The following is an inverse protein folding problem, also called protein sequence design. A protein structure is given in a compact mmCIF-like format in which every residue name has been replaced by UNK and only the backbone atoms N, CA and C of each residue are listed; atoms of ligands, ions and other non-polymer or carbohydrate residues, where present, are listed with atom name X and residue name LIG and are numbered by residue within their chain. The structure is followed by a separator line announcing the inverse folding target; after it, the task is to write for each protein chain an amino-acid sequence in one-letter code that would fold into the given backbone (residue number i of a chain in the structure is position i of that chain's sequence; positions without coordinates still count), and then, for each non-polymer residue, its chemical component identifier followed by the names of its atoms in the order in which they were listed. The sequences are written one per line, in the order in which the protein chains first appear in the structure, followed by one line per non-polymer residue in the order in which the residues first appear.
data_IF_590962977520
#
_entry.id   IF_590962977520
#
_cell.length_a   1.000
_cell.length_b   1.000
_cell.length_c   1.000
_cell.angle_alpha   90.00
_cell.angle_beta   90.00
_cell.angle_gamma   90.00
#
_symmetry.space_group_name_H-M   'P 1'
#
loop_
_entity.id
_entity.type
_entity.pdbx_description
1 polymer ?
#
# COMPACT_ATOMS: atom_id res chain seq x y z
N UNK A 1 -16.03 1.83 -32.22
CA UNK A 1 -15.06 0.43 -32.40
C UNK A 1 -14.79 0.21 -30.25
N UNK A 2 -15.78 -0.17 -30.15
CA UNK A 2 -16.07 -0.47 -28.58
C UNK A 2 -15.64 -2.13 -28.32
N UNK A 3 -14.67 -1.82 -27.20
CA UNK A 3 -14.06 -3.32 -27.21
C UNK A 3 -14.69 -3.69 -25.50
N UNK A 4 -15.18 -4.46 -25.09
CA UNK A 4 -15.59 -4.78 -23.91
C UNK A 4 -14.97 -5.83 -23.66
N UNK A 5 -14.07 -5.76 -22.14
CA UNK A 5 -13.32 -6.37 -21.57
C UNK A 5 -14.33 -7.29 -20.30
N UNK A 6 -13.74 -8.80 -20.44
CA UNK A 6 -14.80 -9.73 -19.37
C UNK A 6 -13.67 -10.10 -18.60
N UNK A 7 -14.17 -9.78 -16.96
CA UNK A 7 -12.82 -10.32 -16.20
C UNK A 7 -13.79 -11.75 -15.45
N UNK A 8 -12.47 -12.76 -15.96
CA UNK A 8 -12.84 -14.26 -15.54
C UNK A 8 -12.51 -14.08 -13.82
N UNK A 9 -13.25 -14.43 -13.11
CA UNK A 9 -12.83 -14.94 -12.09
C UNK A 9 -12.68 -16.10 -11.40
N UNK A 10 -11.79 -16.71 -10.81
CA UNK A 10 -10.86 -17.81 -10.39
C UNK A 10 -11.50 -18.13 -8.63
N UNK A 11 -12.30 -19.23 -8.84
CA UNK A 11 -12.50 -19.93 -7.43
C UNK A 11 -11.85 -20.79 -7.36
N UNK A 12 -10.87 -21.00 -5.96
CA UNK A 12 -10.08 -22.26 -5.48
C UNK A 12 -10.93 -22.72 -4.73
N UNK A 13 -11.20 -24.33 -5.11
CA UNK A 13 -12.06 -25.27 -4.58
C UNK A 13 -10.69 -26.06 -3.23
N UNK A 14 -10.77 -25.99 -2.52
CA UNK A 14 -10.55 -26.95 -1.06
C UNK A 14 -10.99 -28.01 -0.83
N UNK A 15 -10.77 -29.08 -0.72
CA UNK A 15 -11.54 -30.41 -0.60
C UNK A 15 -11.27 -31.17 0.79
N UNK A 16 -11.40 -31.24 1.24
CA UNK A 16 -11.26 -32.22 2.75
C UNK A 16 -11.62 -33.91 2.53
N UNK A 17 -10.68 -34.90 2.48
CA UNK A 17 -10.90 -36.00 2.56
C UNK A 17 -11.61 -36.60 3.91
N UNK A 18 -12.95 -37.00 4.01
CA UNK A 18 -12.81 -37.70 5.04
C UNK A 18 -13.53 -38.95 4.79
N UNK A 19 -12.83 -39.89 5.27
CA UNK A 19 -12.63 -41.58 4.85
C UNK A 19 -13.63 -42.28 6.01
N UNK A 20 -15.07 -42.75 4.88
CA UNK A 20 -16.29 -43.56 6.13
C UNK A 20 -15.88 -44.92 5.14
N UNK A 21 -15.39 -45.94 6.10
CA UNK A 21 -15.54 -47.45 5.92
C UNK A 21 -16.60 -47.88 5.66
N UNK A 22 -16.98 -48.65 4.31
CA UNK A 22 -18.26 -49.36 4.08
C UNK A 22 -18.30 -50.75 4.91
N UNK A 23 -19.36 -51.04 5.93
CA UNK A 23 -19.37 -52.12 6.59
C UNK A 23 -20.46 -52.34 5.66
N UNK A 24 -20.19 -53.40 4.91
CA UNK A 24 -21.45 -54.94 4.04
C UNK A 24 -22.25 -55.08 5.08
N UNK A 25 -23.64 -54.85 5.47
CA UNK A 25 -24.58 -55.79 5.56
C UNK A 25 -25.63 -55.86 5.06
N UNK A 26 -26.25 -57.18 4.66
CA UNK A 26 -27.21 -57.98 3.29
C UNK A 26 -28.55 -58.04 3.32
N UNK A 27 -29.15 -57.46 2.38
CA UNK A 27 -30.84 -57.76 2.17
C UNK A 27 -30.98 -58.34 3.05
N UNK A 28 -32.48 -57.54 3.61
CA UNK A 28 -33.57 -58.13 4.14
C UNK A 28 -34.95 -57.46 3.37
N UNK A 29 -36.29 -58.78 3.52
CA UNK A 29 -37.27 -58.77 2.54
C UNK A 29 -38.62 -57.47 3.00
N UNK A 30 -39.09 -57.71 1.95
CA UNK A 30 -39.88 -55.90 1.38
C UNK A 30 -40.78 -55.98 2.79
N UNK A 31 -40.66 -54.12 3.29
CA UNK A 31 -41.88 -54.23 4.50
C UNK A 31 -42.64 -53.09 3.85
N UNK A 32 -43.62 -52.82 3.91
CA UNK A 32 -44.56 -52.14 2.93
C UNK A 32 -44.10 -50.16 3.11
N UNK A 33 -44.31 -49.85 2.37
CA UNK A 33 -43.59 -48.44 1.90
C UNK A 33 -44.54 -47.18 2.61
N UNK A 34 -44.38 -46.97 3.62
CA UNK A 34 -44.70 -45.77 4.74
C UNK A 34 -43.82 -44.42 3.79
N UNK A 35 -44.59 -44.22 2.82
CA UNK A 35 -44.88 -42.67 2.07
C UNK A 35 -44.38 -41.57 3.49
N UNK A 36 -43.07 -41.25 4.45
CA UNK A 36 -43.19 -40.29 4.52
C UNK A 36 -43.69 -39.08 3.70
N UNK A 37 -44.97 -38.65 4.27
CA UNK A 37 -45.47 -37.51 3.80
C UNK A 37 -44.84 -36.18 4.58
N UNK A 38 -44.12 -35.62 3.99
CA UNK A 38 -43.63 -34.17 3.95
C UNK A 38 -45.12 -33.28 4.51
N UNK A 39 -45.21 -33.32 5.41
CA UNK A 39 -46.46 -32.09 5.88
C UNK A 39 -45.28 -30.74 5.69
N UNK A 40 -45.41 -30.00 5.18
CA UNK A 40 -44.89 -28.72 5.38
C UNK A 40 -45.77 -28.09 5.62
N UNK A 41 -46.32 -27.76 7.03
CA UNK A 41 -46.72 -26.71 7.86
C UNK A 41 -46.21 -25.03 7.60
N UNK A 42 -47.19 -24.64 6.80
CA UNK A 42 -47.13 -23.52 6.09
C UNK A 42 -46.49 -22.72 7.50
N UNK A 43 -44.96 -22.02 7.47
CA UNK A 43 -45.08 -21.06 8.41
C UNK A 43 -45.56 -20.08 8.73
N UNK A 44 -45.95 -19.42 9.89
CA UNK A 44 -47.06 -18.47 10.05
C UNK A 44 -46.64 -16.90 9.32
N UNK A 45 -47.91 -16.43 9.53
CA UNK A 45 -47.20 -15.24 8.53
C UNK A 45 -46.46 -14.24 8.99
N UNK A 46 -45.31 -13.69 8.62
CA UNK A 46 -44.37 -13.13 9.98
C UNK A 46 -45.21 -11.40 9.65
N UNK A 47 -45.52 -11.58 11.01
CA UNK A 47 -45.38 -9.89 11.21
C UNK A 47 -44.55 -9.12 11.47
N UNK A 48 -44.58 -8.42 9.96
CA UNK A 48 -43.23 -7.49 9.70
C UNK A 48 -43.45 -6.64 10.81
N UNK A 49 -42.64 -6.61 11.89
CA UNK A 49 -42.02 -5.62 12.98
C UNK A 49 -41.86 -3.98 12.33
N UNK A 50 -42.43 -2.79 12.78
CA UNK A 50 -42.53 -1.71 12.40
C UNK A 50 -40.71 -1.34 12.49
N UNK A 51 -39.94 -1.15 11.36
CA UNK A 51 -38.97 -0.23 10.93
C UNK A 51 -39.03 1.55 11.74
N UNK A 52 -38.47 1.44 12.66
CA UNK A 52 -38.00 3.03 12.87
C UNK A 52 -36.46 3.35 12.36
N UNK A 53 -36.92 4.37 11.50
CA UNK A 53 -35.65 4.93 10.88
C UNK A 53 -35.21 5.99 11.58
N UNK A 54 -33.91 5.94 11.81
CA UNK A 54 -32.96 6.97 13.24
C UNK A 54 -31.68 7.18 11.93
N UNK A 55 -31.70 8.60 12.11
CA UNK A 55 -30.84 9.41 11.35
C UNK A 55 -29.47 9.13 12.05
N UNK A 56 -29.52 9.56 13.46
CA UNK A 56 -28.86 9.74 14.06
C UNK A 56 -27.16 9.20 14.38
N UNK A 57 -27.48 7.50 14.04
CA UNK A 57 -26.53 6.48 14.39
C UNK A 57 -26.20 6.12 12.58
N UNK A 58 -26.64 6.85 11.50
CA UNK A 58 -26.31 6.84 10.52
C UNK A 58 -24.01 7.59 10.82
N UNK A 59 -24.29 8.36 11.47
CA UNK A 59 -22.93 9.01 12.02
C UNK A 59 -21.41 7.99 12.14
N UNK A 60 -22.19 6.88 12.83
CA UNK A 60 -21.10 5.51 12.77
C UNK A 60 -21.04 5.07 11.23
N UNK A 61 -21.93 5.07 10.56
CA UNK A 61 -21.53 4.38 8.80
C UNK A 61 -21.06 5.16 8.10
N UNK A 62 -20.66 6.56 8.55
CA UNK A 62 -20.11 7.87 7.97
C UNK A 62 -18.70 7.51 8.46
N UNK A 63 -18.11 7.33 9.49
CA UNK A 63 -16.86 6.88 9.97
C UNK A 63 -16.16 6.05 9.54
N UNK A 64 -16.99 5.03 8.84
CA UNK A 64 -16.38 3.27 8.58
C UNK A 64 -16.08 3.85 7.17
N UNK A 65 -16.54 4.87 6.06
CA UNK A 65 -16.16 5.25 4.92
C UNK A 65 -14.68 5.79 5.17
N UNK A 66 -14.26 5.27 3.55
CA UNK A 66 -12.03 5.82 3.71
C UNK A 66 -12.20 6.95 3.03
N UNK A 67 -11.36 7.70 3.78
CA UNK A 67 -11.25 8.69 2.63
C UNK A 67 -10.96 8.66 1.11
N UNK A 68 -11.13 9.72 0.21
CA UNK A 68 -10.91 9.12 -1.30
C UNK A 68 -9.36 9.71 -1.40
N UNK A 69 -9.24 11.14 -0.61
CA UNK A 69 -7.88 11.81 -0.73
C UNK A 69 -6.98 11.87 0.18
N UNK A 70 -5.78 11.56 0.46
CA UNK A 70 -4.64 11.73 1.32
C UNK A 70 -4.70 13.06 2.09
N UNK A 71 -5.30 13.26 3.41
CA UNK A 71 -5.32 14.48 3.82
C UNK A 71 -3.97 14.93 4.39
N UNK A 72 -4.21 16.06 4.16
CA UNK A 72 -2.78 17.44 4.20
C UNK A 72 -2.03 16.93 5.91
N UNK A 73 -0.91 16.95 5.84
CA UNK A 73 -0.04 16.69 7.13
C UNK A 73 -0.66 18.05 8.54
N UNK A 74 -0.86 17.64 9.70
CA UNK A 74 -0.76 18.91 10.70
C UNK A 74 0.43 19.56 10.82
N UNK A 75 0.22 20.81 11.59
CA UNK A 75 1.29 21.83 11.35
C UNK A 75 2.03 21.60 12.52
N UNK A 76 3.35 21.23 12.65
CA UNK A 76 4.35 20.96 13.74
C UNK A 76 5.53 21.72 13.36
N UNK A 77 6.21 22.17 14.49
CA UNK A 77 6.79 23.19 14.27
C UNK A 77 8.65 22.86 14.27
N UNK A 78 8.37 21.10 14.55
CA UNK A 78 9.71 20.62 14.52
C UNK A 78 9.69 18.79 14.31
N UNK A 79 10.68 18.59 14.36
CA UNK A 79 10.47 17.37 14.12
C UNK A 79 9.47 16.47 14.76
N UNK A 80 8.61 15.35 14.29
CA UNK A 80 7.87 14.65 15.20
C UNK A 80 8.31 13.56 16.10
N UNK A 81 7.99 12.73 16.94
CA UNK A 81 8.59 11.27 17.59
C UNK A 81 8.46 10.62 16.61
N UNK A 82 8.31 10.40 15.27
CA UNK A 82 7.89 9.05 14.32
C UNK A 82 9.36 9.80 13.48
N UNK A 83 10.27 11.33 13.67
CA UNK A 83 11.24 11.35 12.77
C UNK A 83 10.70 11.94 11.22
N UNK A 84 9.26 12.34 11.33
CA UNK A 84 8.74 13.43 10.30
C UNK A 84 8.98 14.89 10.45
N UNK A 85 9.44 15.62 9.38
CA UNK A 85 10.07 16.72 8.95
C UNK A 85 9.35 17.56 8.28
N UNK A 86 8.33 18.63 8.49
CA UNK A 86 7.82 18.94 7.22
C UNK A 86 9.01 19.82 6.10
N UNK A 87 8.21 20.08 5.00
CA UNK A 87 9.36 20.84 4.63
C UNK A 87 9.48 22.65 4.54
N UNK A 88 10.64 22.96 4.45
CA UNK A 88 10.58 24.63 4.32
C UNK A 88 9.43 25.61 3.55
N UNK A 89 9.05 26.25 4.78
CA UNK A 89 7.66 27.29 3.63
C UNK A 89 8.26 28.10 2.24
N UNK A 90 9.65 28.20 2.49
CA UNK A 90 10.30 28.72 1.37
C UNK A 90 11.28 28.06 0.56
N UNK A 91 11.31 27.53 -0.75
CA UNK A 91 11.61 26.81 -1.46
C UNK A 91 13.26 27.71 -1.45
N UNK A 92 14.40 26.40 -0.83
CA UNK A 92 16.03 26.90 -0.92
C UNK A 92 16.21 27.71 -2.46
N UNK A 93 17.29 28.73 -2.51
CA UNK A 93 17.51 29.05 -3.61
C UNK A 93 18.91 28.37 -3.62
N UNK A 94 18.46 27.18 -4.41
CA UNK A 94 19.14 26.05 -5.09
C UNK A 94 18.56 26.14 -6.67
N UNK A 95 19.72 25.71 -7.15
CA UNK A 95 19.40 25.22 -9.10
C UNK A 95 18.45 24.43 -9.72
N UNK A 96 18.60 23.18 -8.13
CA UNK A 96 17.32 22.12 -8.06
C UNK A 96 16.56 22.03 -6.74
N UNK A 97 15.35 21.57 -6.81
CA UNK A 97 14.61 21.50 -5.80
C UNK A 97 13.54 19.82 -6.13
N UNK A 98 13.88 18.87 -4.87
CA UNK A 98 13.03 17.80 -4.75
C UNK A 98 11.96 17.76 -4.25
N UNK A 99 10.50 17.45 -5.19
CA UNK A 99 9.84 17.11 -4.45
C UNK A 99 8.77 16.33 -3.03
N UNK A 100 8.25 16.42 -2.36
CA UNK A 100 7.53 15.22 -1.37
C UNK A 100 6.61 14.08 -2.31
N UNK A 101 6.92 12.90 -1.30
CA UNK A 101 6.15 11.68 -2.22
C UNK A 101 4.50 12.33 -1.74
N UNK A 102 3.69 11.77 -2.15
CA UNK A 102 2.00 11.26 -1.75
C UNK A 102 2.00 11.60 -0.62
N UNK A 103 2.35 10.89 0.02
CA UNK A 103 2.49 10.54 1.88
C UNK A 103 3.52 11.19 2.41
N UNK A 104 3.44 12.40 1.94
CA UNK A 104 4.75 13.71 2.46
C UNK A 104 6.07 13.28 2.99
N UNK A 105 6.50 12.43 2.44
CA UNK A 105 8.01 11.93 2.67
C UNK A 105 8.62 12.24 1.67
N UNK A 106 10.34 12.33 2.21
CA UNK A 106 11.37 12.46 1.47
C UNK A 106 11.69 11.21 0.36
N UNK A 107 11.81 11.25 -1.04
CA UNK A 107 11.62 10.19 -1.90
C UNK A 107 13.19 9.63 -1.87
N UNK A 108 13.74 9.45 -1.14
CA UNK A 108 14.72 8.44 -1.27
C UNK A 108 14.62 6.74 -0.43
N UNK A 109 15.06 6.08 -1.61
CA UNK A 109 14.98 4.60 -1.87
C UNK A 109 16.01 3.84 -1.85
N UNK A 110 16.27 2.54 -1.63
CA UNK A 110 17.69 1.53 -1.46
C UNK A 110 16.37 0.68 -2.20
N UNK A 111 17.55 0.21 -3.17
CA UNK A 111 16.84 -0.71 -3.98
C UNK A 111 17.75 -1.83 -4.05
N UNK A 112 17.80 -3.23 -3.90
CA UNK A 112 18.54 -4.47 -3.87
C UNK A 112 18.13 -5.21 -5.51
N UNK A 113 19.10 -5.25 -5.87
CA UNK A 113 19.38 -5.90 -7.17
C UNK A 113 19.88 -7.00 -7.11
N UNK A 114 19.57 -8.60 -7.74
CA UNK A 114 20.47 -9.58 -7.95
C UNK A 114 21.11 -10.20 -6.34
N UNK A 115 20.20 -9.47 -5.44
CA UNK A 115 20.30 -9.61 -4.16
C UNK A 115 21.49 -9.05 -3.62
N UNK A 116 22.73 -9.06 -3.73
CA UNK A 116 24.08 -8.28 -3.69
C UNK A 116 24.02 -6.59 -3.75
N UNK A 117 23.39 -6.70 -5.20
CA UNK A 117 23.54 -4.97 -6.00
C UNK A 117 22.78 -3.57 -5.30
N UNK A 118 23.53 -3.06 -4.21
CA UNK A 118 22.81 -2.51 -3.18
C UNK A 118 22.58 -0.68 -4.09
N UNK A 119 21.69 -0.23 -3.92
CA UNK A 119 21.54 1.23 -4.89
C UNK A 119 20.66 1.84 -3.78
N UNK A 120 20.96 3.15 -3.63
CA UNK A 120 19.92 3.89 -3.43
C UNK A 120 19.51 5.15 -4.42
N UNK A 121 18.19 5.53 -4.38
CA UNK A 121 17.33 6.12 -5.70
C UNK A 121 17.08 7.12 -5.17
N UNK A 122 17.08 8.18 -5.59
CA UNK A 122 16.67 9.63 -5.67
C UNK A 122 15.75 10.22 -6.44
N UNK A 123 14.46 9.89 -6.27
CA UNK A 123 13.24 10.32 -7.10
C UNK A 123 12.86 12.01 -7.11
N UNK A 124 11.58 12.40 -8.28
CA UNK A 124 11.12 13.39 -8.26
C UNK A 124 11.77 14.79 -8.36
N UNK A 125 13.07 14.54 -8.29
CA UNK A 125 14.28 15.86 -8.58
C UNK A 125 13.50 16.32 -10.13
N UNK A 126 13.62 17.69 -9.42
CA UNK A 126 13.22 19.27 -10.30
C UNK A 126 14.27 20.09 -10.45
N UNK A 127 14.21 20.64 -11.76
CA UNK A 127 15.69 21.42 -12.02
C UNK A 127 16.97 20.50 -12.51
N UNK A 128 18.03 21.51 -12.24
CA UNK A 128 19.51 21.67 -12.54
C UNK A 128 19.97 19.69 -11.53
N UNK A 129 19.52 19.15 -12.45
CA UNK A 129 20.23 17.22 -11.30
C UNK A 129 21.60 16.99 -11.54
N UNK A 130 22.71 17.79 -12.47
CA UNK A 130 24.41 17.64 -12.44
C UNK A 130 24.44 18.16 -11.24
N UNK A 131 23.98 19.65 -10.82
CA UNK A 131 24.30 20.62 -9.36
C UNK A 131 23.66 19.14 -8.44
N UNK A 132 22.81 18.79 -8.45
CA UNK A 132 22.37 17.88 -7.24
C UNK A 132 23.50 16.65 -7.16
N UNK A 133 23.52 16.25 -8.26
CA UNK A 133 24.70 14.94 -8.61
C UNK A 133 26.47 15.22 -7.88
N UNK A 134 26.22 16.54 -7.86
CA UNK A 134 27.81 17.11 -7.22
C UNK A 134 27.90 17.29 -5.69
N UNK A 135 26.62 18.16 -5.56
CA UNK A 135 26.25 17.95 -4.14
C UNK A 135 26.39 16.65 -3.36
N UNK A 136 25.52 16.07 -3.41
CA UNK A 136 25.50 14.57 -3.10
C UNK A 136 27.09 14.13 -3.16
N UNK A 137 27.37 13.79 -4.16
CA UNK A 137 29.04 13.59 -4.52
C UNK A 137 29.81 13.82 -3.10
N UNK A 138 29.63 15.27 -3.34
CA UNK A 138 30.40 15.94 -2.06
C UNK A 138 30.01 15.48 -0.91
N UNK A 139 29.13 15.63 -0.60
CA UNK A 139 28.21 14.68 0.69
C UNK A 139 28.93 13.59 1.14
N UNK A 140 28.54 12.44 0.34
CA UNK A 140 29.09 11.03 0.12
C UNK A 140 30.49 11.42 0.40
N UNK A 141 31.58 12.10 -0.67
CA UNK A 141 32.71 11.63 -0.11
C UNK A 141 33.01 12.17 1.41
N UNK A 142 32.30 13.32 2.08
CA UNK A 142 32.45 13.55 3.30
C UNK A 142 32.03 12.38 4.33
N UNK A 143 31.55 11.63 4.17
CA UNK A 143 30.64 10.56 5.05
C UNK A 143 31.72 9.45 4.74
N UNK A 144 32.03 8.64 3.43
CA UNK A 144 32.57 7.37 3.65
C UNK A 144 34.06 7.95 3.06
N UNK A 145 34.29 8.67 2.76
CA UNK A 145 35.85 9.05 2.43
C UNK A 145 36.16 8.60 1.11
N UNK A 146 35.36 8.23 0.40
CA UNK A 146 35.54 8.03 -0.71
C UNK A 146 34.49 8.31 -2.02
N UNK A 147 34.75 8.44 -2.96
CA UNK A 147 34.22 9.08 -3.89
C UNK A 147 33.22 7.47 -4.67
N UNK A 148 31.97 7.44 -4.78
CA UNK A 148 30.97 6.77 -5.13
C UNK A 148 30.64 6.74 -6.54
N UNK A 149 30.53 5.77 -7.04
CA UNK A 149 29.75 6.09 -9.02
C UNK A 149 28.26 6.19 -8.24
N UNK A 150 27.83 7.13 -9.24
CA UNK A 150 26.35 7.70 -9.49
C UNK A 150 26.27 8.06 -10.77
N UNK A 151 24.76 7.60 -11.27
CA UNK A 151 24.37 7.48 -12.02
C UNK A 151 23.11 8.22 -12.19
N UNK A 152 22.77 9.72 -13.05
CA UNK A 152 22.27 10.42 -13.70
C UNK A 152 21.31 10.15 -14.55
N UNK A 153 19.60 9.99 -14.29
CA UNK A 153 18.67 10.45 -15.33
C UNK A 153 17.97 11.38 -15.88
N UNK A 154 18.45 12.15 -16.79
CA UNK A 154 17.47 13.38 -16.88
C UNK A 154 16.17 13.21 -17.43
N UNK A 155 15.84 11.84 -17.91
CA UNK A 155 14.08 12.08 -18.64
C UNK A 155 13.19 11.50 -17.35
N UNK A 156 13.88 10.87 -16.20
CA UNK A 156 13.00 10.33 -15.41
C UNK A 156 13.43 11.66 -14.12
N UNK A 157 14.22 12.05 -14.30
CA UNK A 157 14.74 13.10 -13.40
C UNK A 157 15.11 12.32 -11.99
N UNK A 158 16.54 11.22 -12.16
CA UNK A 158 16.17 10.63 -10.99
C UNK A 158 17.66 9.83 -10.93
N UNK A 159 18.56 10.14 -9.60
CA UNK A 159 19.70 9.78 -9.38
C UNK A 159 19.80 8.87 -8.55
N UNK A 160 20.76 7.78 -9.17
CA UNK A 160 21.33 6.66 -8.14
C UNK A 160 22.64 6.66 -7.99
N UNK A 161 22.58 6.23 -6.45
CA UNK A 161 24.27 6.00 -5.90
C UNK A 161 24.29 4.50 -5.61
N UNK A 162 25.62 4.32 -6.00
CA UNK A 162 25.84 2.77 -5.38
C UNK A 162 26.11 2.70 -3.92
N UNK A 163 25.28 2.07 -3.76
CA UNK A 163 25.58 1.37 -1.82
C UNK A 163 24.42 2.37 -0.75
N UNK A 164 24.20 1.35 0.13
CA UNK A 164 23.17 1.72 0.81
C UNK A 164 23.43 3.45 2.25
N UNK A 165 22.77 4.44 1.48
CA UNK A 165 22.91 5.79 1.92
C UNK A 165 21.47 6.24 2.18
N UNK A 166 20.34 5.00 2.44
CA UNK A 166 19.28 6.09 2.80
C UNK A 166 18.94 6.84 4.01
N UNK A 167 18.88 6.62 4.95
CA UNK A 167 18.83 7.38 6.04
C UNK A 167 20.21 8.43 5.60
N UNK A 168 21.12 8.57 5.74
CA UNK A 168 22.13 9.57 5.37
C UNK A 168 21.50 10.57 4.61
N UNK A 169 20.92 10.11 3.43
CA UNK A 169 20.56 11.24 2.18
C UNK A 169 18.99 12.17 2.86
N UNK A 170 18.32 11.26 3.37
CA UNK A 170 17.09 11.78 4.26
C UNK A 170 17.48 12.57 5.29
N UNK A 171 17.90 12.52 5.90
CA UNK A 171 18.31 13.63 6.63
C UNK A 171 19.21 14.86 6.44
N UNK A 172 20.20 14.54 5.36
CA UNK A 172 20.88 15.78 4.50
C UNK A 172 19.99 16.58 4.03
N UNK A 173 19.14 15.61 3.02
CA UNK A 173 17.95 16.73 2.34
C UNK A 173 16.84 16.94 3.11
N UNK A 174 16.80 17.01 4.42
CA UNK A 174 16.00 17.55 5.48
C UNK A 174 16.61 18.61 5.83
N UNK A 175 17.82 18.53 5.85
CA UNK A 175 18.75 19.99 6.98
C UNK A 175 18.42 20.19 6.10
N UNK A 176 18.77 20.61 4.20
CA UNK A 176 18.33 21.34 3.31
C UNK A 176 17.06 22.24 3.14
N UNK A 177 15.95 21.43 3.91
CA UNK A 177 14.82 22.04 4.03
C UNK A 177 13.96 21.53 2.65
N UNK A 178 14.32 20.44 2.09
CA UNK A 178 12.93 19.52 0.96
C UNK A 178 12.09 18.93 1.61
#
# INVERSE_FOLDING_TARGET
MAVSFTLRSIMLRRSLHGAFSLHRRTRGPPVAGVGLRFVCDAAPEEKKMAVIESVEEYSFVERLIPLSRVPAPPHHAGPTPSGWMPPADSPPPLPYMIRRSRMHNIPVYSDLTHGRRKTTLIRKVEGDIWALEKDVQQYLKNVTGRELPTQVNEVTMTLTVKGHFDKELKEWLASKGF
#
